data_IF_023953321741
#
_entry.id   IF_023953321741
#
_cell.length_a   1.000
_cell.length_b   1.000
_cell.length_c   1.000
_cell.angle_alpha   90.00
_cell.angle_beta   90.00
_cell.angle_gamma   90.00
#
_symmetry.space_group_name_H-M   'P 1'
#
loop_
_entity.id
_entity.type
_entity.pdbx_description
1 polymer ?
#
# COMPACT_ATOMS: atom_id res chain seq x y z
N UNK A 1 2.08 4.95 -32.82
CA UNK A 1 3.33 5.15 -31.83
C UNK A 1 4.36 4.20 -31.18
N UNK A 2 5.38 4.75 -31.02
CA UNK A 2 6.79 3.53 -30.63
C UNK A 2 6.56 3.09 -29.61
N UNK A 3 6.47 2.49 -29.26
CA UNK A 3 6.88 1.77 -27.57
C UNK A 3 7.43 2.15 -26.85
N UNK A 4 8.35 2.51 -27.18
CA UNK A 4 9.30 3.68 -26.46
C UNK A 4 9.06 4.97 -25.76
N UNK A 5 8.62 5.20 -26.72
CA UNK A 5 7.46 6.72 -26.59
C UNK A 5 6.66 6.79 -25.78
N UNK A 6 5.67 5.79 -25.49
CA UNK A 6 4.75 5.26 -24.56
C UNK A 6 5.17 5.11 -22.78
N UNK A 7 6.70 4.21 -23.46
CA UNK A 7 6.96 4.05 -21.42
C UNK A 7 7.88 4.67 -21.34
N UNK A 8 8.23 6.10 -22.12
CA UNK A 8 9.11 7.30 -21.71
C UNK A 8 7.60 7.88 -20.77
N UNK A 9 6.38 8.13 -21.38
CA UNK A 9 5.39 8.74 -21.07
C UNK A 9 5.16 7.59 -19.30
N UNK A 10 4.85 7.10 -19.67
CA UNK A 10 4.54 5.87 -17.84
C UNK A 10 5.69 5.93 -17.26
N UNK A 11 6.68 6.21 -17.41
CA UNK A 11 7.85 6.49 -16.61
C UNK A 11 7.99 7.89 -15.82
N UNK A 12 7.67 8.54 -16.79
CA UNK A 12 7.01 10.01 -16.02
C UNK A 12 6.18 9.78 -14.91
N UNK A 13 4.91 9.76 -15.90
CA UNK A 13 3.96 9.83 -14.44
C UNK A 13 3.67 8.98 -13.27
N UNK A 14 4.20 7.48 -13.51
CA UNK A 14 4.40 6.72 -12.63
C UNK A 14 5.77 6.63 -11.49
N UNK A 15 6.65 7.36 -11.64
CA UNK A 15 8.04 7.63 -11.25
C UNK A 15 7.83 7.79 -10.00
N UNK A 16 6.68 9.14 -9.63
CA UNK A 16 6.36 9.12 -8.39
C UNK A 16 5.65 8.88 -7.23
N UNK A 17 4.39 7.94 -7.81
CA UNK A 17 3.98 7.23 -6.80
C UNK A 17 4.65 5.34 -6.97
N UNK A 18 5.44 5.17 -8.09
CA UNK A 18 6.26 4.04 -7.48
C UNK A 18 7.39 4.62 -6.57
N UNK A 19 7.96 5.77 -6.30
CA UNK A 19 8.95 6.14 -5.49
C UNK A 19 8.17 5.81 -3.82
N UNK A 20 7.21 6.85 -3.84
CA UNK A 20 6.15 6.98 -2.49
C UNK A 20 6.17 5.31 -1.91
N UNK A 21 5.45 4.57 -2.71
CA UNK A 21 5.65 2.87 -2.61
C UNK A 21 6.57 2.48 -1.94
N UNK A 22 7.63 2.53 -3.12
CA UNK A 22 9.18 2.08 -2.40
C UNK A 22 9.68 2.36 -1.42
N UNK A 23 9.74 3.78 -0.87
CA UNK A 23 10.21 4.60 0.06
C UNK A 23 9.35 3.67 1.46
N UNK A 24 8.01 3.47 1.38
CA UNK A 24 7.35 2.81 2.55
C UNK A 24 7.96 1.54 3.07
N UNK A 25 8.85 0.84 2.37
CA UNK A 25 8.56 -0.73 2.52
C UNK A 25 10.68 -0.62 2.60
N UNK A 26 11.18 0.39 2.10
CA UNK A 26 12.93 0.40 1.71
C UNK A 26 13.43 1.74 2.51
N UNK A 27 14.56 1.31 3.02
CA UNK A 27 15.34 2.72 4.10
C UNK A 27 16.96 1.97 3.88
N UNK A 28 17.67 3.09 3.23
CA UNK A 28 17.62 4.42 2.85
C UNK A 28 16.81 4.57 1.64
N UNK A 29 16.59 5.94 1.68
CA UNK A 29 16.05 6.59 0.26
C UNK A 29 16.99 5.58 -0.92
N UNK A 30 18.01 5.73 -1.20
CA UNK A 30 18.72 5.02 -2.31
C UNK A 30 18.24 3.84 -2.73
N UNK A 31 18.26 2.93 -1.67
CA UNK A 31 17.00 1.77 -1.74
C UNK A 31 16.19 1.86 -2.55
N UNK A 32 15.14 2.53 -2.35
CA UNK A 32 14.32 2.65 -2.87
C UNK A 32 14.26 3.21 -4.33
N UNK A 33 14.94 4.10 -4.64
CA UNK A 33 15.48 4.95 -5.58
C UNK A 33 15.61 3.44 -6.85
N UNK A 34 16.98 2.82 -6.04
CA UNK A 34 17.27 1.97 -7.21
C UNK A 34 16.28 0.93 -6.96
N UNK A 35 15.40 0.09 -6.37
CA UNK A 35 14.24 -0.37 -6.60
C UNK A 35 13.66 -0.21 -8.09
N UNK A 36 13.47 1.28 -8.28
CA UNK A 36 12.57 2.14 -8.85
C UNK A 36 13.18 2.29 -10.17
N UNK A 37 14.55 2.49 -10.30
CA UNK A 37 15.69 2.34 -11.56
C UNK A 37 15.34 0.62 -11.86
N UNK A 38 15.55 0.06 -11.46
CA UNK A 38 15.31 -1.41 -11.56
C UNK A 38 13.75 -1.84 -12.53
N UNK A 39 13.14 -1.73 -11.64
CA UNK A 39 11.80 -2.08 -12.04
C UNK A 39 11.51 -1.56 -13.24
N UNK A 40 12.17 0.15 -13.58
CA UNK A 40 11.58 0.59 -14.73
C UNK A 40 12.88 -0.30 -15.84
N UNK A 41 14.14 -0.18 -15.54
CA UNK A 41 15.23 -1.05 -16.99
C UNK A 41 14.31 -2.16 -17.19
N UNK A 42 13.84 -2.87 -16.25
CA UNK A 42 13.13 -4.45 -16.65
C UNK A 42 12.19 -4.65 -17.14
N UNK A 43 11.07 -3.55 -16.96
CA UNK A 43 10.36 -2.97 -17.96
C UNK A 43 9.95 -2.72 -19.33
N UNK A 44 11.55 -2.01 -19.98
CA UNK A 44 12.17 -2.01 -20.81
C UNK A 44 11.96 -2.90 -22.12
N UNK A 45 12.01 -4.22 -21.73
CA UNK A 45 11.55 -5.44 -22.40
C UNK A 45 10.26 -5.75 -22.64
N UNK A 46 9.26 -4.82 -22.11
CA UNK A 46 7.66 -5.55 -22.20
C UNK A 46 7.28 -5.48 -23.39
N UNK A 47 6.39 -6.54 -24.04
CA UNK A 47 6.31 -6.54 -25.25
C UNK A 47 4.55 -6.04 -25.48
N UNK A 48 4.33 -5.63 -26.51
CA UNK A 48 2.71 -4.57 -26.59
C UNK A 48 1.49 -5.33 -26.15
N UNK A 49 1.58 -6.72 -26.31
CA UNK A 49 0.71 -7.75 -26.29
C UNK A 49 0.79 -7.65 -24.63
N UNK A 50 1.73 -7.80 -23.49
CA UNK A 50 1.86 -7.73 -22.65
C UNK A 50 0.72 -6.33 -21.41
N UNK A 51 1.49 -5.59 -22.13
CA UNK A 51 1.04 -4.36 -21.90
C UNK A 51 -0.65 -3.81 -22.30
N UNK A 52 -0.95 -4.33 -23.23
CA UNK A 52 -2.54 -4.52 -23.69
C UNK A 52 -3.76 -5.46 -23.16
N UNK A 53 -2.75 -6.71 -22.13
CA UNK A 53 -3.49 -7.22 -21.73
C UNK A 53 -3.68 -7.11 -20.46
N UNK A 54 -2.57 -5.97 -19.00
CA UNK A 54 -2.37 -6.35 -17.73
C UNK A 54 -2.46 -4.43 -17.32
N UNK A 55 -2.02 -3.51 -18.88
CA UNK A 55 -2.03 -1.82 -18.35
C UNK A 55 -0.66 -1.86 -17.77
N UNK A 56 -0.07 -0.74 -17.98
CA UNK A 56 1.43 -0.36 -18.11
C UNK A 56 1.29 -0.15 -16.43
N UNK A 57 0.55 0.38 -15.67
CA UNK A 57 0.65 0.47 -13.97
C UNK A 57 0.67 -0.95 -13.16
N UNK A 58 -0.28 -1.83 -14.03
CA UNK A 58 -0.41 -3.03 -13.01
C UNK A 58 0.83 -3.69 -13.32
N UNK A 59 1.38 -3.54 -14.48
CA UNK A 59 2.57 -4.26 -15.02
C UNK A 59 4.13 -3.77 -14.24
N UNK A 60 4.28 -2.43 -14.03
CA UNK A 60 5.57 -1.16 -13.33
C UNK A 60 5.30 -2.08 -11.92
N UNK A 61 4.38 -1.26 -11.46
CA UNK A 61 3.99 -2.02 -9.73
C UNK A 61 4.13 -3.46 -9.51
N UNK A 62 3.86 -4.53 -10.55
CA UNK A 62 4.52 -5.50 -10.89
C UNK A 62 5.70 -5.98 -10.17
N UNK A 63 6.17 -5.37 -11.23
CA UNK A 63 7.99 -6.01 -11.28
C UNK A 63 8.08 -4.91 -9.95
N UNK A 64 8.06 -3.89 -9.61
CA UNK A 64 8.52 -2.93 -8.25
C UNK A 64 8.39 -3.67 -6.85
N UNK A 65 7.03 -4.79 -6.62
CA UNK A 65 6.74 -5.59 -6.01
C UNK A 65 7.42 -6.28 -5.58
N UNK A 66 8.42 -7.38 -6.80
CA UNK A 66 9.54 -8.45 -7.05
C UNK A 66 10.60 -7.95 -6.07
N UNK A 67 10.82 -6.82 -7.14
CA UNK A 67 12.04 -6.09 -6.70
C UNK A 67 12.31 -5.61 -5.20
N UNK A 68 10.81 -5.10 -4.78
CA UNK A 68 11.15 -4.42 -2.96
C UNK A 68 11.22 -6.01 -2.34
N UNK A 69 10.42 -6.96 -2.82
CA UNK A 69 9.96 -8.52 -1.66
C UNK A 69 11.79 -8.62 -1.41
N UNK A 70 12.25 -9.01 -3.13
CA UNK A 70 13.55 -9.84 -2.66
C UNK A 70 14.77 -8.80 -1.86
N UNK A 71 15.00 -7.61 -2.13
CA UNK A 71 15.19 -6.53 -1.07
C UNK A 71 15.02 -6.60 0.28
N UNK A 72 13.98 -6.59 0.31
CA UNK A 72 13.09 -7.16 2.37
C UNK A 72 13.87 -8.38 2.80
N UNK A 73 13.84 -9.65 1.88
CA UNK A 73 14.44 -10.90 2.03
C UNK A 73 16.13 -10.83 1.97
N UNK A 74 16.65 -10.28 1.65
CA UNK A 74 17.93 -9.74 1.50
C UNK A 74 18.26 -9.28 2.98
N UNK A 75 17.41 -8.28 3.32
CA UNK A 75 18.04 -7.12 4.68
C UNK A 75 17.49 -7.87 5.44
N UNK A 76 16.65 -8.26 6.19
CA UNK A 76 15.90 -8.53 6.94
C UNK A 76 16.30 -9.67 7.56
N UNK A 77 17.78 -9.97 8.29
CA UNK A 77 17.94 -10.61 9.45
C UNK A 77 17.27 -10.06 10.92
N UNK A 78 16.76 -10.96 11.56
CA UNK A 78 15.93 -11.35 12.75
C UNK A 78 16.46 -10.52 14.22
N UNK A 79 16.61 -8.66 14.17
CA UNK A 79 16.94 -8.28 15.50
C UNK A 79 15.79 -7.01 15.67
N UNK A 80 15.69 -7.36 16.63
CA UNK A 80 14.71 -5.52 17.55
C UNK A 80 13.06 -5.83 17.70
N UNK A 81 12.79 -6.51 18.76
CA UNK A 81 11.51 -5.83 19.71
C UNK A 81 11.05 -4.51 19.39
N UNK A 82 9.58 -3.64 19.08
CA UNK A 82 9.34 -2.57 19.47
C UNK A 82 8.01 -3.10 20.05
N UNK A 83 7.93 -1.42 21.33
CA UNK A 83 7.39 -1.27 22.16
C UNK A 83 6.04 -0.74 22.13
N UNK A 84 4.92 -1.51 22.23
CA UNK A 84 3.24 -1.21 22.03
C UNK A 84 2.70 0.08 22.97
N UNK A 85 2.88 0.76 22.69
CA UNK A 85 2.24 2.24 23.29
C UNK A 85 0.81 3.02 22.59
N UNK A 86 -0.01 2.52 21.96
CA UNK A 86 -1.27 2.66 21.49
C UNK A 86 -2.25 1.86 21.22
N UNK A 87 -2.54 1.19 21.69
CA UNK A 87 -3.95 0.49 21.44
C UNK A 87 -5.05 0.65 21.91
N UNK A 88 -5.27 0.83 23.00
CA UNK A 88 -6.34 1.26 23.84
C UNK A 88 -7.93 2.38 23.00
N UNK A 89 -7.47 3.32 22.06
CA UNK A 89 -7.79 4.83 21.94
C UNK A 89 -8.67 4.77 20.47
N UNK A 90 -8.02 3.46 19.84
CA UNK A 90 -8.78 3.27 18.69
C UNK A 90 -9.79 2.34 18.36
N UNK A 91 -10.34 1.36 19.43
CA UNK A 91 -11.49 0.73 19.44
C UNK A 91 -12.27 1.40 19.87
N UNK A 92 -12.23 2.31 20.89
CA UNK A 92 -13.06 3.30 21.32
C UNK A 92 -13.68 4.13 20.54
N UNK A 93 -12.97 4.61 19.45
CA UNK A 93 -13.84 5.32 18.39
C UNK A 93 -14.37 4.79 17.33
N UNK A 94 -14.14 3.25 16.80
CA UNK A 94 -14.64 2.17 15.79
C UNK A 94 -15.73 2.07 16.83
N UNK A 95 -16.34 1.28 17.44
CA UNK A 95 -16.42 0.71 18.11
C UNK A 95 -17.59 1.63 19.30
N UNK A 96 -19.06 0.90 19.45
CA UNK A 96 -19.76 1.41 20.88
C UNK A 96 -19.68 0.00 21.93
N UNK A 97 -19.76 0.54 23.10
CA UNK A 97 -19.72 -0.42 24.06
C UNK A 97 -20.27 -1.70 23.82
N UNK A 98 -21.05 -1.89 23.14
CA UNK A 98 -21.73 -3.29 22.52
C UNK A 98 -21.40 -3.95 21.06
N UNK A 99 -19.72 -3.16 20.87
CA UNK A 99 -18.89 -3.76 20.13
C UNK A 99 -19.84 -4.07 18.66
N UNK A 100 -21.06 -2.45 18.21
CA UNK A 100 -21.25 -2.55 17.02
C UNK A 100 -20.29 -1.51 16.56
N UNK A 101 -20.33 -0.95 15.14
CA UNK A 101 -19.62 0.27 14.28
C UNK A 101 -20.13 1.30 15.43
N UNK A 102 -19.38 2.57 15.76
CA UNK A 102 -19.95 3.81 16.32
C UNK A 102 -20.43 4.62 14.86
N UNK A 103 -22.13 5.23 15.46
CA UNK A 103 -22.09 6.28 14.88
C UNK A 103 -21.34 6.81 13.74
N UNK A 104 -21.83 6.84 12.42
CA UNK A 104 -20.94 7.72 11.80
C UNK A 104 -19.49 6.92 10.89
N UNK A 105 -18.84 5.92 11.65
CA UNK A 105 -17.55 5.41 11.42
C UNK A 105 -18.07 4.00 10.76
N UNK A 106 -19.40 3.57 10.62
CA UNK A 106 -19.36 2.21 9.77
C UNK A 106 -19.32 2.41 8.24
N UNK A 107 -18.91 1.53 8.02
CA UNK A 107 -18.84 1.54 6.26
C UNK A 107 -19.92 1.62 5.58
N UNK A 108 -19.77 2.93 4.45
CA UNK A 108 -20.87 2.30 4.11
C UNK A 108 -21.15 2.15 2.39
N UNK A 109 -21.75 1.66 2.33
CA UNK A 109 -21.89 0.60 0.84
C UNK A 109 -21.76 1.74 -0.21
N UNK A 110 -21.01 0.65 -1.48
CA UNK A 110 -21.06 1.71 -2.69
C UNK A 110 -22.15 2.23 -3.41
N UNK A 111 -22.41 2.72 -3.45
CA UNK A 111 -23.60 3.03 -4.21
C UNK A 111 -22.79 2.95 -5.85
N UNK A 112 -23.91 2.46 -6.71
CA UNK A 112 -23.06 1.63 -8.22
C UNK A 112 -22.58 2.93 -9.02
N UNK A 113 -22.03 2.45 -10.03
CA UNK A 113 -20.32 3.03 -10.71
C UNK A 113 -20.60 3.55 -11.99
N UNK A 114 -20.03 5.22 -11.60
CA UNK A 114 -19.27 5.63 -13.12
C UNK A 114 -17.22 5.15 -12.98
N UNK A 115 -17.22 3.79 -12.94
CA UNK A 115 -16.33 2.80 -11.77
C UNK A 115 -14.90 2.86 -12.28
N UNK A 116 -14.27 3.71 -13.77
CA UNK A 116 -12.61 3.72 -14.27
C UNK A 116 -12.44 4.90 -13.84
N UNK A 117 -13.12 5.59 -13.69
CA UNK A 117 -12.47 7.24 -13.14
C UNK A 117 -12.44 7.53 -11.82
N UNK A 118 -13.41 6.62 -11.17
CA UNK A 118 -13.42 6.85 -9.38
C UNK A 118 -12.68 5.87 -8.69
N UNK A 119 -12.06 4.78 -9.47
CA UNK A 119 -11.13 3.55 -8.97
C UNK A 119 -9.48 3.97 -8.91
N UNK A 120 -9.42 4.89 -9.61
CA UNK A 120 -8.05 5.73 -10.19
C UNK A 120 -7.67 6.83 -8.67
N UNK A 121 -8.90 7.61 -8.90
CA UNK A 121 -8.72 8.59 -7.33
C UNK A 121 -9.31 7.95 -5.97
N UNK A 122 -9.78 6.93 -5.75
CA UNK A 122 -9.98 5.81 -4.74
C UNK A 122 -9.01 5.42 -4.26
N UNK A 123 -7.43 4.79 -5.21
CA UNK A 123 -6.79 4.22 -5.09
C UNK A 123 -5.54 5.47 -4.55
N UNK A 124 -5.89 6.39 -4.79
CA UNK A 124 -4.47 7.66 -4.60
C UNK A 124 -5.30 8.37 -3.19
N UNK A 125 -6.35 8.24 -2.70
CA UNK A 125 -6.62 8.39 -1.31
C UNK A 125 -6.59 7.16 -0.41
N UNK A 126 -6.30 6.35 -0.77
CA UNK A 126 -5.88 4.87 0.40
C UNK A 126 -4.35 4.92 0.26
N UNK A 127 -3.89 5.33 -0.87
CA UNK A 127 -2.22 5.78 -0.79
C UNK A 127 -1.80 6.76 0.54
N UNK A 128 -3.08 7.92 0.20
CA UNK A 128 -2.69 9.02 1.32
C UNK A 128 -2.87 8.25 2.06
N UNK A 129 -3.83 7.89 2.61
CA UNK A 129 -4.31 7.14 3.95
C UNK A 129 -3.43 6.01 4.53
N UNK A 130 -2.41 5.18 3.55
CA UNK A 130 -1.39 4.31 3.97
C UNK A 130 -0.25 5.23 4.50
N UNK A 131 -0.11 6.53 3.76
CA UNK A 131 1.22 7.37 3.85
C UNK A 131 0.89 8.02 5.70
N UNK A 132 0.15 8.25 5.75
CA UNK A 132 -0.59 8.61 7.05
C UNK A 132 -0.46 7.82 8.38
N UNK A 133 -0.78 5.94 8.31
CA UNK A 133 -0.32 5.31 9.00
C UNK A 133 1.05 5.65 10.22
N UNK A 134 1.22 5.06 10.84
CA UNK A 134 2.76 4.88 11.48
C UNK A 134 3.07 3.68 10.99
N UNK A 135 4.22 3.60 10.74
CA UNK A 135 5.17 2.89 10.22
C UNK A 135 5.31 1.81 9.91
N UNK A 136 5.37 0.98 11.18
CA UNK A 136 4.94 -0.56 11.51
C UNK A 136 3.99 -1.41 10.86
N UNK A 137 2.32 -0.49 11.56
CA UNK A 137 0.94 -0.88 10.64
C UNK A 137 1.49 -0.95 8.99
N UNK A 138 1.62 0.19 8.79
CA UNK A 138 1.79 0.68 7.42
C UNK A 138 2.08 -0.46 6.07
N UNK A 139 3.46 -0.73 6.81
CA UNK A 139 4.09 -1.85 6.25
C UNK A 139 3.40 -2.71 6.43
N UNK A 140 3.55 -3.43 7.29
CA UNK A 140 2.41 -4.74 7.19
C UNK A 140 1.11 -4.71 6.54
N UNK A 141 0.35 -3.92 6.48
CA UNK A 141 -1.09 -3.79 5.56
C UNK A 141 -0.61 -3.33 4.01
N UNK A 142 0.57 -2.71 3.84
CA UNK A 142 1.02 -2.95 2.64
C UNK A 142 1.40 -4.36 1.97
N UNK A 143 2.23 -4.67 2.70
CA UNK A 143 3.21 -6.04 2.60
C UNK A 143 1.44 -7.22 2.55
N UNK A 144 0.76 -6.78 3.01
CA UNK A 144 -0.19 -8.02 2.64
C UNK A 144 -1.27 -7.29 1.98
N UNK A 145 -1.63 -6.51 1.63
CA UNK A 145 -2.71 -5.91 0.33
C UNK A 145 -1.90 -5.51 -0.61
N UNK A 146 -1.22 -5.36 -0.68
CA UNK A 146 -0.54 -4.57 -2.06
C UNK A 146 0.79 -5.56 -2.62
N UNK A 147 1.58 -6.47 -1.95
CA UNK A 147 2.68 -7.07 -1.89
C UNK A 147 1.81 -8.86 -1.88
N UNK A 148 0.73 -9.10 -1.20
CA UNK A 148 0.03 -10.48 -1.55
C UNK A 148 1.20 -10.98 -0.74
N UNK A 149 2.35 -10.66 0.74
CA UNK A 149 3.01 -11.36 1.07
C UNK A 149 2.02 -12.29 2.06
N UNK A 150 2.92 -13.57 2.25
CA UNK A 150 2.00 -14.47 3.44
C UNK A 150 2.05 -13.66 4.89
N UNK A 151 1.36 -14.23 5.68
CA UNK A 151 1.38 -13.50 7.22
C UNK A 151 3.29 -14.28 7.65
N UNK A 152 3.35 -15.49 7.25
CA UNK A 152 4.78 -15.92 7.87
C UNK A 152 6.01 -15.05 7.53
N UNK A 153 5.71 -14.82 6.41
CA UNK A 153 6.54 -13.95 5.23
C UNK A 153 6.99 -12.44 5.86
N UNK A 154 5.38 -11.66 6.41
CA UNK A 154 5.70 -10.91 7.09
C UNK A 154 6.42 -10.86 8.09
N UNK A 155 5.71 -11.84 9.04
CA UNK A 155 6.41 -12.18 10.50
C UNK A 155 8.22 -12.08 10.27
N UNK A 156 8.84 -12.63 9.60
CA UNK A 156 9.96 -13.20 9.24
C UNK A 156 10.79 -12.37 8.71
N UNK A 157 9.87 -11.48 7.85
CA UNK A 157 10.66 -9.92 7.54
C UNK A 157 10.67 -8.47 8.26
N UNK A 158 9.43 -8.77 9.08
CA UNK A 158 10.12 -7.39 10.09
C UNK A 158 10.02 -7.77 11.62
N UNK A 159 10.60 -9.22 11.91
CA UNK A 159 10.55 -9.59 12.99
C UNK A 159 9.31 -9.43 13.92
N UNK A 160 8.16 -10.22 13.53
CA UNK A 160 7.12 -9.94 13.97
C UNK A 160 6.60 -10.95 14.92
N UNK A 161 5.67 -11.36 15.94
CA UNK A 161 4.91 -12.21 16.05
C UNK A 161 3.66 -12.47 15.42
N UNK A 162 2.77 -13.42 15.93
CA UNK A 162 1.72 -13.85 14.66
C UNK A 162 0.62 -12.61 15.56
N UNK A 163 0.99 -12.52 16.78
CA UNK A 163 -0.14 -11.40 17.97
C UNK A 163 0.30 -10.28 17.37
N UNK A 164 1.44 -9.74 16.92
CA UNK A 164 1.73 -8.30 16.68
C UNK A 164 1.50 -8.14 14.98
N UNK A 165 1.24 -9.26 14.51
CA UNK A 165 1.32 -8.95 13.02
C UNK A 165 -0.57 -9.05 12.91
N UNK A 166 -0.96 -9.94 13.41
CA UNK A 166 -3.01 -9.62 13.54
C UNK A 166 -3.03 -7.84 13.95
N UNK A 167 -2.48 -7.75 15.25
CA UNK A 167 -2.33 -6.43 16.07
C UNK A 167 -2.67 -5.06 14.98
N UNK A 168 -1.53 -5.03 14.24
CA UNK A 168 -0.74 -4.42 13.38
C UNK A 168 -1.91 -4.28 12.01
N UNK A 169 -2.43 -5.01 11.63
CA UNK A 169 -3.26 -5.69 10.90
C UNK A 169 -4.47 -4.99 10.93
N UNK A 170 -4.86 -5.11 11.54
CA UNK A 170 -6.25 -4.44 12.42
C UNK A 170 -6.01 -3.17 12.55
N UNK A 171 -5.64 -2.63 13.64
CA UNK A 171 -4.84 -0.79 13.55
C UNK A 171 -4.82 -0.20 12.35
N UNK A 172 -4.38 -0.94 11.27
CA UNK A 172 -3.94 -0.49 9.84
C UNK A 172 -5.00 -0.37 9.51
N UNK A 173 -6.32 -1.44 8.95
CA UNK A 173 -7.63 -0.82 8.65
C UNK A 173 -8.41 -0.34 9.32
N UNK A 174 -8.68 -0.08 10.43
CA UNK A 174 -9.50 0.52 11.38
C UNK A 174 -9.09 2.00 10.98
N UNK A 175 -7.64 2.47 10.94
CA UNK A 175 -7.07 4.08 10.64
C UNK A 175 -7.47 4.36 9.20
N UNK A 176 -7.36 3.32 8.55
CA UNK A 176 -7.39 3.64 6.79
C UNK A 176 -9.30 3.84 6.68
N UNK A 177 -9.85 3.27 7.43
CA UNK A 177 -11.27 3.59 7.31
C UNK A 177 -11.92 4.88 7.67
N UNK A 178 -11.39 4.85 8.95
CA UNK A 178 -11.15 6.26 9.46
C UNK A 178 -11.05 7.19 8.86
N UNK A 179 -9.59 7.30 8.07
CA UNK A 179 -9.52 8.17 7.19
C UNK A 179 -9.96 8.41 5.40
N UNK A 180 -10.44 7.38 4.96
CA UNK A 180 -11.50 6.94 3.61
C UNK A 180 -12.71 7.54 4.06
N UNK A 181 -13.47 7.32 5.29
CA UNK A 181 -14.18 8.17 5.59
C UNK A 181 -14.48 9.36 5.78
N UNK A 182 -13.33 10.15 6.03
CA UNK A 182 -13.26 11.61 6.19
C UNK A 182 -12.70 12.05 4.67
N UNK A 183 -11.90 11.49 3.63
CA UNK A 183 -11.32 11.50 2.55
C UNK A 183 -11.93 11.30 1.52
N UNK A 184 -12.85 10.60 1.86
CA UNK A 184 -13.59 9.84 0.23
C UNK A 184 -14.93 9.85 0.27
N UNK A 185 -15.59 9.51 1.33
CA UNK A 185 -17.14 9.35 1.42
C UNK A 185 -17.55 11.04 2.57
N UNK A 186 -17.20 11.56 2.84
CA UNK A 186 -17.29 13.02 3.90
C UNK A 186 -17.02 14.20 2.11
N UNK A 187 -15.80 13.93 2.09
CA UNK A 187 -15.01 15.02 1.25
C UNK A 187 -15.32 15.44 -0.48
N UNK A 188 -16.65 14.17 -0.94
CA UNK A 188 -17.27 14.73 -2.08
C UNK A 188 -18.21 16.41 -1.79
N UNK A 189 -17.48 16.77 -1.22
CA UNK A 189 -18.01 18.18 -1.22
C UNK A 189 -16.81 18.92 -1.57
N UNK A 190 -16.68 18.82 -3.05
CA UNK A 190 -15.28 20.26 -4.02
C UNK A 190 -15.71 19.49 -5.12
#
# INVERSE_FOLDING_TARGET
MTLTSDFAQWAREWRGPMMRFAQLHLQPREDAEDAVQDALAAALSVTAETLANVGPKRYLFGILKHKITDRLRMKYRPEVGYSDAFEDDLDNVLFDDRHHWAEGVAPKAWSTPDEQLRTEQFFTVVDVCVNKLPSKPARVFSMKEFLDCEPEEICATLGLTKSDYWQCLSRARKQIQICLNQSWFEGSTL
#
